data_IF_535739971067
#
_entry.id   IF_535739971067
#
_cell.length_a   1.000
_cell.length_b   1.000
_cell.length_c   1.000
_cell.angle_alpha   90.00
_cell.angle_beta   90.00
_cell.angle_gamma   90.00
#
_symmetry.space_group_name_H-M   'P 1'
#
loop_
_entity.id
_entity.type
_entity.pdbx_description
1 polymer ?
#
# COMPACT_ATOMS: atom_id res chain seq x y z
N UNK A 1 1.57 29.48 11.50
CA UNK A 1 3.06 28.98 11.62
C UNK A 1 3.77 30.09 10.73
N UNK A 2 5.29 30.21 11.19
CA UNK A 2 6.01 31.38 10.10
C UNK A 2 6.59 30.50 8.89
N UNK A 3 7.10 31.47 8.02
CA UNK A 3 7.05 30.87 6.52
C UNK A 3 8.17 30.08 6.51
N UNK A 4 9.28 30.42 7.30
CA UNK A 4 10.76 29.48 7.61
C UNK A 4 10.56 28.22 8.12
N UNK A 5 9.50 28.18 8.99
CA UNK A 5 9.01 27.13 9.83
C UNK A 5 8.37 26.09 8.72
N UNK A 6 7.61 27.12 7.90
CA UNK A 6 6.84 26.01 7.22
C UNK A 6 7.43 25.53 6.07
N UNK A 7 8.51 26.17 5.62
CA UNK A 7 9.37 25.88 4.57
C UNK A 7 10.38 24.47 5.04
N UNK A 8 11.16 24.91 6.28
CA UNK A 8 11.76 23.83 6.52
C UNK A 8 10.78 22.50 6.72
N UNK A 9 9.89 22.14 7.16
CA UNK A 9 8.99 20.93 7.43
C UNK A 9 8.88 20.83 6.15
N UNK A 10 8.48 20.99 4.74
CA UNK A 10 8.01 21.13 4.04
C UNK A 10 8.90 20.15 2.96
N UNK A 11 10.64 20.86 3.04
CA UNK A 11 12.31 20.36 2.60
C UNK A 11 12.07 19.45 3.52
N UNK A 12 12.32 19.37 4.92
CA UNK A 12 12.11 17.86 5.44
C UNK A 12 11.43 16.54 5.15
N UNK A 13 9.97 16.79 4.36
CA UNK A 13 9.05 15.86 4.14
C UNK A 13 9.15 15.28 2.72
N UNK A 14 10.07 16.45 2.11
CA UNK A 14 10.37 15.93 0.11
C UNK A 14 12.09 15.30 0.70
N UNK A 15 13.09 15.54 1.56
CA UNK A 15 13.92 14.69 2.18
C UNK A 15 13.85 13.43 2.04
N UNK A 16 12.54 13.09 3.34
CA UNK A 16 12.38 11.50 4.08
C UNK A 16 11.04 10.79 3.05
N UNK A 17 10.54 11.47 2.36
CA UNK A 17 9.02 11.40 2.16
C UNK A 17 9.01 10.83 0.76
N UNK A 18 10.24 12.32 0.04
CA UNK A 18 9.99 12.05 -1.48
C UNK A 18 8.91 13.34 -1.95
N UNK A 19 8.25 13.59 -1.25
CA UNK A 19 6.72 14.43 -0.99
C UNK A 19 6.80 15.98 -1.59
N UNK A 20 6.13 16.02 -2.48
CA UNK A 20 6.35 17.74 -3.10
C UNK A 20 4.70 17.83 -3.40
N UNK A 21 4.50 18.95 -2.70
CA UNK A 21 2.90 20.03 -2.43
C UNK A 21 2.71 20.75 -3.57
N UNK A 22 1.81 21.02 -3.33
CA UNK A 22 1.02 22.12 -4.08
C UNK A 22 0.53 23.37 -3.27
N UNK A 23 0.30 24.54 -3.66
CA UNK A 23 -0.19 25.62 -2.41
C UNK A 23 -1.68 24.50 -2.08
N UNK A 24 -2.19 24.13 -2.56
CA UNK A 24 -4.05 23.56 -1.85
C UNK A 24 -3.41 22.60 -1.17
N UNK A 25 -2.61 21.95 -0.87
CA UNK A 25 -1.99 20.81 0.34
C UNK A 25 -1.26 21.50 1.16
N UNK A 26 -0.46 23.14 0.84
CA UNK A 26 -0.03 23.33 1.80
C UNK A 26 -1.26 23.60 3.22
N UNK A 27 -2.74 24.19 3.11
CA UNK A 27 -3.25 23.88 4.44
C UNK A 27 -3.87 22.55 4.63
N UNK A 28 -3.40 21.54 4.26
CA UNK A 28 -3.83 20.17 4.80
C UNK A 28 -2.56 19.68 5.59
N UNK A 29 -1.01 20.03 5.04
CA UNK A 29 -0.42 19.83 6.06
C UNK A 29 0.11 20.75 7.05
N UNK A 30 -0.32 21.39 7.18
CA UNK A 30 -0.36 22.80 8.51
C UNK A 30 -1.17 22.74 9.49
N UNK A 31 -2.68 22.11 8.77
CA UNK A 31 -3.38 21.51 9.68
C UNK A 31 -3.25 19.83 10.14
N UNK A 32 -2.24 19.27 9.32
CA UNK A 32 -1.76 17.96 10.26
C UNK A 32 -0.82 18.24 11.39
N UNK A 33 0.22 19.41 11.01
CA UNK A 33 1.20 19.59 11.72
C UNK A 33 0.90 20.30 12.95
N UNK A 34 -0.40 20.82 13.00
CA UNK A 34 -0.82 21.53 14.06
C UNK A 34 -1.87 20.44 15.01
N UNK A 35 -1.83 19.72 14.41
CA UNK A 35 -2.59 18.27 14.89
C UNK A 35 -1.70 17.81 15.49
N UNK A 36 -0.65 17.36 15.26
CA UNK A 36 1.05 16.38 15.61
C UNK A 36 1.51 17.09 17.01
N UNK A 37 1.50 18.44 16.95
CA UNK A 37 1.78 19.44 17.70
C UNK A 37 0.55 19.38 18.81
N UNK A 38 -0.63 19.30 19.30
CA UNK A 38 -1.56 18.83 19.92
C UNK A 38 -1.23 17.51 20.59
N UNK A 39 -1.26 16.68 19.95
CA UNK A 39 -1.01 15.21 20.14
C UNK A 39 -0.12 15.22 20.70
N UNK A 40 1.40 15.57 20.62
CA UNK A 40 2.75 15.56 21.23
C UNK A 40 3.07 16.32 22.46
N UNK A 41 2.03 17.08 22.59
CA UNK A 41 2.14 18.38 23.43
C UNK A 41 2.83 19.35 23.38
N UNK A 42 3.45 19.65 22.26
CA UNK A 42 4.88 20.56 22.02
C UNK A 42 3.85 22.22 21.72
N UNK A 43 4.70 22.80 22.83
CA UNK A 43 4.26 24.31 23.44
C UNK A 43 4.12 25.07 21.77
N UNK A 44 4.70 24.81 20.74
CA UNK A 44 4.82 25.61 19.86
C UNK A 44 5.38 24.80 18.34
N UNK A 45 5.22 25.12 17.15
CA UNK A 45 6.11 24.95 16.29
C UNK A 45 7.11 25.42 15.67
N UNK A 46 7.47 26.26 16.11
CA UNK A 46 9.08 26.47 16.48
C UNK A 46 10.00 25.46 17.89
N UNK A 47 8.88 24.94 18.60
CA UNK A 47 9.77 24.40 19.52
C UNK A 47 10.16 22.13 18.57
N UNK A 48 8.89 22.29 17.92
CA UNK A 48 9.13 20.86 17.37
C UNK A 48 10.32 21.59 16.25
N UNK A 49 9.82 22.31 15.61
CA UNK A 49 11.02 22.44 14.35
C UNK A 49 12.46 22.27 15.33
N UNK A 50 12.58 23.20 16.25
CA UNK A 50 13.83 23.58 16.78
C UNK A 50 14.30 21.69 17.09
N UNK A 51 13.38 20.91 17.34
CA UNK A 51 14.00 19.84 17.83
C UNK A 51 14.55 18.90 16.57
N UNK A 52 13.70 19.24 15.54
CA UNK A 52 13.85 18.18 14.30
C UNK A 52 15.13 18.76 13.87
N UNK A 53 15.91 20.24 13.70
CA UNK A 53 17.03 20.85 13.81
C UNK A 53 17.98 20.19 14.33
N UNK A 54 17.93 19.30 15.26
CA UNK A 54 18.81 18.87 16.44
C UNK A 54 18.83 17.46 15.33
N UNK A 55 17.87 16.56 14.40
CA UNK A 55 18.19 15.75 13.43
C UNK A 55 17.99 14.28 14.20
N UNK A 56 16.91 14.10 15.02
CA UNK A 56 16.03 12.82 15.79
C UNK A 56 15.76 12.15 14.77
N UNK A 57 16.13 11.06 14.45
CA UNK A 57 15.09 10.52 13.20
C UNK A 57 13.98 9.90 13.98
N UNK A 58 13.71 9.39 14.92
CA UNK A 58 12.53 8.87 15.44
C UNK A 58 11.24 9.52 15.33
N UNK A 59 12.04 11.36 15.57
CA UNK A 59 10.67 12.10 15.60
C UNK A 59 11.04 12.82 14.24
N UNK A 60 11.84 12.37 13.38
CA UNK A 60 11.58 12.82 11.79
C UNK A 60 10.60 11.81 11.18
N UNK A 61 10.57 10.67 11.53
CA UNK A 61 9.83 9.17 11.07
C UNK A 61 8.49 9.91 11.53
N UNK A 62 8.13 9.58 13.28
CA UNK A 62 6.79 10.26 13.20
C UNK A 62 6.41 11.51 12.57
N UNK A 63 7.00 12.59 12.29
CA UNK A 63 6.25 13.60 11.99
C UNK A 63 5.86 12.85 10.30
N UNK A 64 6.96 12.29 9.27
CA UNK A 64 6.74 12.19 8.18
C UNK A 64 5.65 11.41 8.54
N UNK A 65 5.01 10.31 9.56
CA UNK A 65 3.91 9.53 9.53
C UNK A 65 2.84 10.02 9.25
N UNK A 66 2.98 11.39 10.48
CA UNK A 66 1.50 11.74 10.45
C UNK A 66 0.97 12.78 9.27
N UNK A 67 2.03 13.25 8.61
CA UNK A 67 1.98 13.76 7.11
C UNK A 67 1.17 13.00 6.03
N UNK A 68 1.36 11.52 6.42
CA UNK A 68 0.93 10.56 5.20
C UNK A 68 -0.55 10.76 4.72
N UNK A 69 -1.04 10.65 3.89
CA UNK A 69 -2.50 10.80 3.15
C UNK A 69 -2.74 9.34 3.20
N UNK A 70 -3.92 9.08 3.83
CA UNK A 70 -4.71 8.16 3.92
C UNK A 70 -6.11 7.74 3.40
N UNK A 71 -6.56 8.77 2.61
CA UNK A 71 -7.51 8.46 1.70
C UNK A 71 -8.00 6.80 0.75
N UNK A 72 -8.81 5.94 1.43
CA UNK A 72 -8.36 4.40 0.58
C UNK A 72 -10.37 4.40 1.03
N UNK A 73 -11.00 3.42 0.04
CA UNK A 73 -11.95 2.79 0.27
C UNK A 73 -12.26 1.80 -0.38
N UNK A 74 -12.46 0.82 0.09
CA UNK A 74 -12.71 -0.76 -0.91
C UNK A 74 -13.28 -0.59 -2.14
N UNK A 75 -12.90 -1.24 -3.45
CA UNK A 75 -12.99 -1.46 -4.78
C UNK A 75 -12.98 0.26 -5.42
N UNK A 76 -11.61 1.03 -4.68
CA UNK A 76 -12.14 2.54 -5.08
C UNK A 76 -11.98 2.82 -7.11
N UNK A 77 -12.67 3.24 -7.30
CA UNK A 77 -12.74 3.67 -8.69
C UNK A 77 -13.60 2.96 -9.46
N UNK A 78 -14.82 2.64 -8.93
CA UNK A 78 -15.42 1.23 -9.06
C UNK A 78 -15.79 0.78 -10.63
N UNK A 79 -15.12 1.58 -11.60
CA UNK A 79 -15.20 1.21 -12.69
C UNK A 79 -13.64 0.60 -13.29
N UNK A 80 -12.78 1.17 -12.75
CA UNK A 80 -11.21 0.69 -12.99
C UNK A 80 -10.94 -0.49 -12.15
N UNK A 81 -11.95 -0.65 -11.11
CA UNK A 81 -11.56 -2.10 -10.30
C UNK A 81 -12.39 -3.22 -11.02
N UNK A 82 -14.03 -2.93 -11.37
CA UNK A 82 -14.86 -3.52 -12.17
C UNK A 82 -13.45 -4.60 -13.66
N UNK A 83 -13.05 -3.28 -14.28
CA UNK A 83 -12.20 -3.78 -15.18
C UNK A 83 -10.85 -4.40 -14.96
N UNK A 84 -10.32 -3.89 -13.74
CA UNK A 84 -9.14 -4.75 -12.85
C UNK A 84 -9.50 -6.28 -13.01
N UNK A 85 -10.69 -6.43 -12.02
CA UNK A 85 -11.35 -7.79 -12.00
C UNK A 85 -11.99 -8.75 -12.80
N UNK A 86 -12.67 -8.45 -14.24
CA UNK A 86 -13.26 -8.94 -14.67
C UNK A 86 -12.23 -9.28 -15.93
N UNK A 87 -11.45 -8.31 -16.53
CA UNK A 87 -10.39 -8.67 -17.68
C UNK A 87 -9.52 -8.97 -17.45
N UNK A 88 -8.75 -7.97 -16.70
CA UNK A 88 -7.32 -8.17 -15.99
C UNK A 88 -6.62 -9.27 -15.69
N UNK A 89 -7.62 -9.10 -14.21
CA UNK A 89 -6.99 -10.41 -13.62
C UNK A 89 -7.18 -12.12 -14.38
N UNK A 90 -8.29 -12.51 -14.82
CA UNK A 90 -8.35 -13.27 -15.83
C UNK A 90 -6.80 -13.60 -16.36
N UNK A 91 -6.62 -12.75 -17.29
CA UNK A 91 -5.67 -12.70 -18.11
C UNK A 91 -3.75 -13.30 -17.11
N UNK A 92 -4.05 -12.22 -16.11
CA UNK A 92 -3.32 -12.76 -15.30
C UNK A 92 -3.11 -14.29 -14.68
N UNK A 93 -4.30 -14.91 -14.08
CA UNK A 93 -4.62 -16.37 -13.82
C UNK A 93 -4.16 -16.99 -15.14
N UNK A 94 -4.53 -16.61 -16.32
CA UNK A 94 -4.92 -17.66 -17.48
C UNK A 94 -3.06 -17.53 -17.66
N UNK A 95 -2.21 -16.76 -17.66
CA UNK A 95 -0.62 -16.51 -17.98
C UNK A 95 0.33 -17.31 -16.83
N UNK A 96 -0.20 -17.47 -15.20
CA UNK A 96 0.18 -17.94 -14.32
C UNK A 96 -0.78 -19.71 -13.78
N UNK A 97 -1.47 -20.16 -14.84
CA UNK A 97 -1.88 -21.51 -14.31
C UNK A 97 -0.76 -22.82 -14.11
N UNK A 98 0.02 -22.38 -14.93
CA UNK A 98 1.27 -23.79 -15.07
C UNK A 98 1.97 -23.66 -13.48
N UNK A 99 2.12 -22.51 -13.18
CA UNK A 99 2.88 -22.29 -11.86
C UNK A 99 2.28 -22.04 -10.79
N UNK A 100 0.93 -21.78 -11.09
CA UNK A 100 -0.25 -22.29 -9.70
C UNK A 100 0.21 -21.01 -8.59
N UNK A 101 1.00 -19.79 -9.41
CA UNK A 101 1.59 -19.07 -8.24
C UNK A 101 0.94 -17.51 -8.66
N UNK A 102 0.35 -16.50 -7.62
CA UNK A 102 0.57 -15.58 -8.14
C UNK A 102 0.96 -14.37 -7.13
N UNK A 103 1.84 -13.32 -7.15
CA UNK A 103 1.68 -12.43 -6.07
C UNK A 103 1.33 -11.03 -6.07
N UNK A 104 0.96 -10.15 -5.69
CA UNK A 104 0.49 -8.97 -5.74
C UNK A 104 1.40 -7.73 -4.95
N UNK A 105 1.51 -6.89 -5.11
CA UNK A 105 1.91 -5.89 -4.23
C UNK A 105 1.18 -4.81 -4.55
N UNK A 106 0.51 -3.94 -3.37
CA UNK A 106 -0.61 -2.73 -2.78
C UNK A 106 0.69 -1.96 -2.39
N UNK A 107 0.99 -1.23 -3.12
CA UNK A 107 2.25 -0.18 -2.79
C UNK A 107 1.58 1.48 -2.36
N UNK A 108 1.71 1.74 -0.62
CA UNK A 108 1.15 2.73 -0.31
C UNK A 108 -0.49 2.08 0.16
N UNK A 109 -0.73 1.07 0.45
CA UNK A 109 -2.04 0.78 0.94
C UNK A 109 -3.13 1.08 1.93
N UNK A 110 -2.46 2.13 2.22
CA UNK A 110 -2.97 2.93 3.59
C UNK A 110 -3.54 1.88 4.83
N UNK A 111 -5.32 1.77 4.88
CA UNK A 111 -5.88 1.13 6.10
C UNK A 111 -5.73 -0.37 5.39
N UNK A 112 -6.00 -0.78 3.96
CA UNK A 112 -5.65 -1.78 3.58
C UNK A 112 -7.10 -1.63 3.07
N UNK A 113 -7.44 -1.56 2.46
CA UNK A 113 -8.50 -1.79 1.77
C UNK A 113 -8.49 -2.08 0.44
N UNK A 114 -7.14 -1.43 -0.57
CA UNK A 114 -7.15 -1.77 -1.60
C UNK A 114 -6.37 -3.25 -1.71
N UNK A 115 -6.03 -3.71 -0.65
CA UNK A 115 -4.89 -5.28 -0.90
C UNK A 115 -6.32 -6.16 -0.35
N UNK A 116 -7.20 -5.57 0.37
CA UNK A 116 -8.28 -6.90 0.65
C UNK A 116 -9.04 -6.79 -0.52
N UNK A 117 -9.22 -5.72 -1.51
CA UNK A 117 -10.12 -5.63 -2.57
C UNK A 117 -9.77 -6.48 -4.07
N UNK A 118 -8.04 -6.66 -3.79
CA UNK A 118 -7.52 -7.53 -4.71
C UNK A 118 -7.76 -9.28 -4.24
N UNK A 119 -7.69 -9.56 -2.95
CA UNK A 119 -8.32 -10.33 -2.08
C UNK A 119 -9.58 -10.92 -2.86
N UNK A 120 -10.50 -9.95 -2.68
CA UNK A 120 -11.85 -10.00 -3.37
C UNK A 120 -11.83 -10.74 -4.38
N UNK A 121 -11.38 -10.20 -5.49
CA UNK A 121 -11.18 -10.01 -6.78
C UNK A 121 -10.55 -11.61 -7.02
N UNK A 122 -9.42 -11.58 -6.32
CA UNK A 122 -8.98 -13.70 -6.68
C UNK A 122 -9.74 -14.52 -6.45
N UNK A 123 -10.27 -13.64 -4.93
CA UNK A 123 -11.84 -15.16 -4.50
C UNK A 123 -12.47 -15.58 -5.04
N UNK A 124 -13.21 -14.47 -5.99
CA UNK A 124 -14.31 -14.32 -6.61
C UNK A 124 -13.89 -14.72 -8.26
N UNK A 125 -12.82 -14.73 -8.39
CA UNK A 125 -12.10 -15.32 -9.78
C UNK A 125 -11.58 -16.69 -10.17
N UNK A 126 -10.97 -17.36 -8.86
CA UNK A 126 -9.75 -17.86 -9.42
C UNK A 126 -10.37 -19.20 -8.55
N UNK A 127 -11.19 -20.06 -8.92
CA UNK A 127 -11.54 -20.98 -8.92
C UNK A 127 -10.43 -21.98 -8.48
N UNK A 128 -10.66 -23.10 -7.04
CA UNK A 128 -9.55 -23.58 -6.20
C UNK A 128 -8.44 -23.00 -6.22
N UNK A 129 -8.84 -21.70 -5.22
CA UNK A 129 -7.74 -20.65 -4.99
C UNK A 129 -7.05 -21.36 -4.12
N UNK A 130 -7.20 -22.38 -3.21
CA UNK A 130 -6.19 -23.31 -2.55
C UNK A 130 -5.00 -24.30 -3.11
N UNK A 131 -5.56 -24.34 -4.19
CA UNK A 131 -4.37 -25.24 -4.72
C UNK A 131 -3.11 -23.98 -5.30
N UNK A 132 -3.59 -22.58 -5.01
CA UNK A 132 -2.61 -21.88 -5.67
C UNK A 132 -1.76 -21.46 -4.80
N UNK A 133 -0.19 -20.86 -4.92
CA UNK A 133 0.61 -20.24 -3.99
C UNK A 133 0.37 -18.45 -4.15
N UNK A 134 -0.63 -17.71 -3.64
CA UNK A 134 -0.77 -16.53 -3.44
C UNK A 134 -0.60 -15.84 -2.18
N UNK A 135 0.16 -14.32 -2.96
CA UNK A 135 0.92 -14.28 -1.63
C UNK A 135 0.04 -12.22 -1.98
N UNK A 136 -0.49 -11.26 -1.17
CA UNK A 136 -1.18 -9.86 -1.82
C UNK A 136 -0.13 -9.11 -0.51
N UNK A 137 1.03 -8.54 -0.89
CA UNK A 137 1.60 -7.87 0.52
C UNK A 137 0.80 -6.02 -0.05
N UNK A 138 0.79 -5.89 1.07
CA UNK A 138 -0.03 -4.61 1.55
C UNK A 138 1.32 -3.79 2.16
N UNK A 139 1.56 -2.38 1.89
CA UNK A 139 2.98 -1.30 2.47
C UNK A 139 2.30 -0.44 2.44
N UNK A 140 2.76 0.47 3.57
CA UNK A 140 2.19 2.01 3.64
C UNK A 140 3.71 2.47 4.52
N UNK A 141 4.01 3.86 4.56
CA UNK A 141 5.05 4.84 5.49
C UNK A 141 4.13 4.53 6.78
N UNK A 142 3.01 5.02 6.85
CA UNK A 142 2.49 5.02 8.32
C UNK A 142 2.17 3.38 9.41
N UNK A 143 2.70 3.61 9.82
CA UNK A 143 2.61 2.60 10.84
C UNK A 143 0.93 2.02 11.47
N UNK A 144 0.77 3.35 11.76
CA UNK A 144 -0.45 3.53 12.19
C UNK A 144 -1.61 2.80 11.52
N UNK A 145 -1.82 3.05 10.11
CA UNK A 145 -2.68 2.38 9.11
C UNK A 145 -2.38 0.87 8.77
N UNK A 146 -1.00 0.90 8.36
CA UNK A 146 -0.79 -0.68 8.68
C UNK A 146 -1.20 -1.39 9.77
N UNK A 147 -1.04 -1.02 11.24
CA UNK A 147 -1.55 -1.94 12.56
C UNK A 147 -3.47 -1.78 11.90
N UNK A 148 -3.83 -0.92 11.46
CA UNK A 148 -5.20 -0.78 11.05
C UNK A 148 -5.45 -1.84 9.95
N UNK A 149 -4.98 -2.12 8.88
CA UNK A 149 -4.84 -2.87 8.16
C UNK A 149 -4.76 -4.61 8.50
N UNK A 150 -3.97 -4.31 9.47
CA UNK A 150 -3.62 -6.00 9.87
C UNK A 150 -4.70 -6.27 10.75
N UNK A 151 -5.42 -5.36 11.62
CA UNK A 151 -6.64 -5.80 12.47
C UNK A 151 -7.47 -6.57 11.67
N UNK A 152 -7.87 -6.16 10.38
CA UNK A 152 -8.77 -6.24 9.51
C UNK A 152 -10.27 -6.08 10.33
N UNK A 153 -10.23 -4.78 10.33
CA UNK A 153 -11.68 -4.47 11.11
C UNK A 153 -11.91 -3.41 11.08
N UNK A 154 -13.10 -2.57 10.26
CA UNK A 154 -13.85 -1.65 9.51
C UNK A 154 -15.07 -1.39 10.07
N UNK A 155 -15.66 0.02 10.42
CA UNK A 155 -17.01 0.43 10.60
C UNK A 155 -17.54 0.19 9.48
N UNK A 156 -19.23 0.48 9.62
CA UNK A 156 -20.26 0.68 8.96
C UNK A 156 -20.02 1.67 7.98
N UNK A 157 -19.29 2.59 7.95
CA UNK A 157 -19.24 3.75 6.96
C UNK A 157 -17.81 3.14 6.00
N UNK A 158 -17.03 2.49 6.52
CA UNK A 158 -15.59 2.05 5.94
C UNK A 158 -16.39 0.93 4.65
N UNK A 159 -17.12 -0.07 5.09
CA UNK A 159 -17.27 -1.02 4.78
C UNK A 159 -18.38 -0.44 3.25
N UNK A 160 -19.11 0.27 3.38
CA UNK A 160 -20.43 0.98 2.59
C UNK A 160 -19.45 1.76 1.53
N UNK A 161 -18.33 2.53 1.67
CA UNK A 161 -18.01 3.22 1.04
C UNK A 161 -17.12 2.11 0.07
N UNK A 162 -17.65 1.44 -1.24
CA UNK A 162 -17.01 0.81 -2.13
C UNK A 162 -18.05 -0.72 -2.18
N UNK A 163 -18.20 -0.86 -1.21
CA UNK A 163 -18.44 -2.34 -1.06
C UNK A 163 -20.35 -2.69 -1.19
N UNK A 164 -21.09 -3.57 -1.85
CA UNK A 164 -22.46 -3.94 -1.94
C UNK A 164 -22.60 -4.49 -0.80
N UNK A 165 -24.21 -4.70 -0.40
CA UNK A 165 -24.31 -5.50 0.78
C UNK A 165 -23.99 -7.40 0.50
N UNK A 166 -24.32 -8.05 -0.76
CA UNK A 166 -23.50 -8.90 -1.11
C UNK A 166 -22.42 -9.48 -0.64
N UNK A 167 -21.14 -8.39 -1.21
CA UNK A 167 -19.92 -8.48 -0.95
C UNK A 167 -19.57 -8.51 1.09
N UNK A 168 -20.52 -7.82 1.22
CA UNK A 168 -19.83 -7.30 3.00
C UNK A 168 -20.57 -8.66 3.73
N UNK A 169 -21.75 -9.61 3.47
CA UNK A 169 -21.91 -10.48 3.75
C UNK A 169 -20.94 -12.19 3.13
N UNK A 170 -20.25 -11.42 1.93
CA UNK A 170 -19.36 -12.49 1.69
C UNK A 170 -18.01 -12.34 2.25
N UNK A 171 -17.52 -10.86 2.65
CA UNK A 171 -16.11 -11.10 2.88
C UNK A 171 -15.85 -10.52 4.19
N UNK A 172 -16.98 -10.53 4.79
CA UNK A 172 -17.07 -9.87 6.31
C UNK A 172 -17.92 -10.65 7.19
N UNK A 173 -17.40 -10.98 8.48
CA UNK A 173 -18.03 -10.74 9.84
C UNK A 173 -18.57 -9.43 10.69
N UNK A 174 -19.65 -9.94 11.26
CA UNK A 174 -20.52 -8.84 11.99
C UNK A 174 -19.81 -8.98 12.96
N UNK A 175 -19.04 -7.88 14.02
CA UNK A 175 -18.55 -7.51 15.33
C UNK A 175 -19.13 -6.36 15.37
N UNK A 176 -20.53 -6.30 16.31
CA UNK A 176 -21.30 -5.43 16.68
C UNK A 176 -21.13 -3.88 16.01
N UNK A 177 -21.27 -2.84 15.92
CA UNK A 177 -20.44 -2.00 15.01
C UNK A 177 -19.88 -2.12 14.10
N UNK A 178 -19.23 -3.06 14.17
CA UNK A 178 -17.63 -3.11 13.08
C UNK A 178 -17.87 -4.30 12.18
N UNK A 179 -16.97 -4.55 11.27
CA UNK A 179 -16.96 -5.96 10.19
C UNK A 179 -15.25 -6.22 9.95
N UNK A 180 -15.57 -7.21 10.44
CA UNK A 180 -14.12 -8.50 10.33
C UNK A 180 -13.99 -8.69 9.28
N UNK A 181 -13.09 -8.66 7.98
CA UNK A 181 -12.48 -9.49 7.26
C UNK A 181 -12.90 -11.04 7.68
N UNK A 182 -13.01 -11.93 6.75
CA UNK A 182 -13.13 -13.21 7.25
C UNK A 182 -12.13 -14.04 6.71
N UNK A 183 -11.59 -15.11 7.73
CA UNK A 183 -9.93 -15.63 7.81
C UNK A 183 -9.17 -15.67 6.28
N UNK A 184 -10.05 -16.27 5.95
CA UNK A 184 -10.04 -17.04 4.05
C UNK A 184 -9.32 -16.14 2.89
N UNK A 185 -9.75 -14.72 3.21
CA UNK A 185 -9.57 -13.50 2.45
C UNK A 185 -8.28 -12.65 3.37
N UNK A 186 -8.08 -12.78 4.99
CA UNK A 186 -7.61 -12.15 5.90
C UNK A 186 -6.27 -12.73 5.49
N UNK A 187 -5.93 -14.66 5.57
CA UNK A 187 -4.57 -15.47 5.19
C UNK A 187 -3.98 -14.90 3.53
N UNK A 188 -4.84 -14.26 2.59
CA UNK A 188 -4.27 -13.93 1.61
C UNK A 188 -3.32 -12.66 1.49
N UNK A 189 -3.51 -12.29 2.88
CA UNK A 189 -2.49 -10.73 2.85
C UNK A 189 -1.96 -10.47 3.58
N UNK A 190 -0.99 -9.99 3.57
CA UNK A 190 0.21 -9.62 4.83
C UNK A 190 0.52 -7.73 4.44
N UNK A 191 0.57 -7.41 5.77
CA UNK A 191 0.68 -5.94 6.03
C UNK A 191 2.46 -5.60 6.24
N UNK A 192 3.15 -4.82 5.72
CA UNK A 192 4.65 -4.22 6.61
C UNK A 192 4.22 -2.76 6.42
N UNK A 193 5.20 -2.04 7.54
CA UNK A 193 5.68 -0.65 6.75
C UNK A 193 6.67 -0.49 5.97
N UNK A 194 6.81 0.54 5.49
CA UNK A 194 7.67 0.16 4.33
C UNK A 194 7.54 1.94 3.70
N UNK A 195 8.88 2.62 3.17
CA UNK A 195 8.89 4.31 2.94
C UNK A 195 9.39 3.62 1.56
N UNK A 196 9.17 4.17 0.25
CA UNK A 196 9.29 4.19 -0.83
C UNK A 196 10.65 4.59 -1.24
N UNK A 197 10.84 5.30 -0.35
CA UNK A 197 12.46 5.58 -1.10
C UNK A 197 13.46 4.54 0.19
N UNK A 198 13.21 4.02 0.86
CA UNK A 198 13.58 3.13 1.44
C UNK A 198 14.58 1.89 0.43
N UNK A 199 15.87 1.48 0.77
CA UNK A 199 16.46 0.26 0.05
C UNK A 199 15.07 -0.70 0.06
N UNK A 200 14.75 -1.32 -1.44
CA UNK A 200 14.12 -2.30 -1.62
C UNK A 200 15.16 -3.33 -1.87
N UNK A 201 15.32 -4.51 -0.98
CA UNK A 201 15.79 -5.64 -0.81
C UNK A 201 14.66 -6.80 -0.50
N UNK A 202 14.76 -7.58 -1.89
CA UNK A 202 13.61 -8.72 -1.79
C UNK A 202 14.14 -9.49 -3.11
N UNK A 203 14.35 -10.56 -2.84
CA UNK A 203 13.89 -11.57 -4.16
C UNK A 203 12.61 -12.16 -4.59
N UNK A 204 11.64 -11.12 -4.10
CA UNK A 204 10.46 -11.94 -4.60
C UNK A 204 10.18 -10.99 -6.07
N UNK A 205 9.32 -11.61 -6.85
CA UNK A 205 9.26 -11.19 -7.99
C UNK A 205 7.78 -10.85 -8.42
N UNK A 206 7.40 -9.85 -8.54
CA UNK A 206 5.51 -9.44 -8.01
C UNK A 206 5.01 -9.41 -10.02
N UNK A 207 3.73 -10.25 -9.88
CA UNK A 207 3.23 -10.22 -11.22
C UNK A 207 1.98 -8.62 -11.07
N UNK A 208 1.73 -8.18 -10.43
CA UNK A 208 0.91 -6.95 -10.18
C UNK A 208 1.50 -6.38 -9.23
N UNK A 209 2.30 -5.16 -9.66
CA UNK A 209 2.22 -3.73 -8.58
C UNK A 209 1.28 -2.83 -8.43
N UNK A 210 0.45 -2.78 -7.62
CA UNK A 210 -0.69 -1.44 -7.88
C UNK A 210 -0.03 -0.32 -6.77
N UNK A 211 -0.10 0.87 -7.44
CA UNK A 211 0.95 1.89 -6.30
C UNK A 211 -0.38 3.29 -6.94
N UNK A 212 -1.72 2.84 -6.14
CA UNK A 212 -2.89 4.02 -7.23
C UNK A 212 -2.86 5.50 -5.94
N UNK A 213 -3.08 6.18 -6.67
CA UNK A 213 -3.43 7.60 -6.01
C UNK A 213 -2.38 8.27 -4.94
N UNK A 214 -0.83 7.77 -5.53
CA UNK A 214 0.21 8.07 -4.34
C UNK A 214 1.92 8.77 -5.10
N UNK A 215 1.93 7.83 -6.62
CA UNK A 215 3.10 8.53 -7.13
C UNK A 215 2.67 10.02 -7.32
N UNK A 216 1.07 10.73 -7.35
CA UNK A 216 0.80 12.14 -7.64
C UNK A 216 1.44 12.71 -6.55
N UNK A 217 1.99 12.38 -5.50
CA UNK A 217 2.65 13.42 -4.24
C UNK A 217 4.11 13.37 -4.41
N UNK A 218 4.61 12.59 -5.00
CA UNK A 218 6.24 12.85 -4.89
C UNK A 218 6.43 13.45 -6.16
N UNK A 219 7.76 13.85 -6.26
CA UNK A 219 8.33 15.14 -6.92
C UNK A 219 8.68 14.25 -8.04
N UNK A 220 8.90 14.52 -9.38
CA UNK A 220 9.47 13.50 -10.34
C UNK A 220 10.59 13.01 -10.36
N UNK A 221 11.61 13.29 -9.65
CA UNK A 221 12.59 13.11 -9.34
C UNK A 221 12.55 11.60 -8.59
N UNK A 222 11.99 11.53 -7.73
CA UNK A 222 11.35 10.43 -6.61
C UNK A 222 10.54 9.29 -7.38
N UNK A 223 9.51 10.09 -8.04
CA UNK A 223 9.02 9.07 -9.21
C UNK A 223 9.44 8.36 -9.99
N UNK A 224 10.89 9.02 -10.50
CA UNK A 224 11.65 8.07 -11.40
C UNK A 224 12.55 6.62 -11.02
N UNK A 225 12.91 7.28 -9.46
CA UNK A 225 13.94 6.24 -8.47
C UNK A 225 12.74 4.71 -8.12
N UNK A 226 11.29 5.52 -7.97
CA UNK A 226 10.53 4.27 -7.29
C UNK A 226 10.19 3.54 -8.33
N UNK A 227 9.60 4.41 -9.60
CA UNK A 227 9.57 3.54 -10.85
C UNK A 227 10.75 2.48 -11.19
N UNK A 228 12.23 2.81 -11.04
CA UNK A 228 13.40 1.94 -10.89
C UNK A 228 13.03 1.02 -10.74
N UNK A 229 13.12 1.22 -9.18
CA UNK A 229 13.20 0.16 -7.93
C UNK A 229 11.71 -1.01 -8.20
N UNK A 230 10.56 -0.61 -8.05
CA UNK A 230 9.01 -1.44 -8.31
C UNK A 230 9.66 -2.35 -9.87
N UNK A 231 10.53 -1.70 -11.04
CA UNK A 231 10.28 -2.96 -11.97
C UNK A 231 11.46 -3.72 -12.29
N UNK A 232 12.53 -3.27 -11.40
CA UNK A 232 13.36 -4.67 -10.98
C UNK A 232 13.05 -6.02 -9.92
N UNK A 233 11.82 -5.69 -9.55
CA UNK A 233 10.88 -6.91 -8.55
C UNK A 233 9.79 -6.96 -9.34
N UNK A 234 9.72 -6.65 -10.62
CA UNK A 234 8.52 -7.30 -11.76
C UNK A 234 9.09 -8.75 -12.09
N UNK A 235 8.08 -9.72 -12.62
CA UNK A 235 8.13 -10.09 -13.10
C UNK A 235 8.16 -10.04 -15.02
N UNK A 236 8.63 -10.95 -15.88
CA UNK A 236 8.56 -10.65 -17.18
C UNK A 236 6.94 -10.00 -17.64
N UNK A 237 6.94 -9.29 -18.39
CA UNK A 237 5.54 -8.63 -18.47
C UNK A 237 4.57 -8.33 -17.39
N UNK A 238 5.18 -7.86 -15.68
CA UNK A 238 4.77 -7.78 -14.80
C UNK A 238 3.82 -6.35 -15.32
N UNK A 239 2.66 -6.46 -14.21
CA UNK A 239 1.90 -4.85 -14.40
C UNK A 239 1.76 -3.97 -13.01
N UNK A 240 2.26 -2.74 -13.73
CA UNK A 240 1.68 -1.68 -12.72
C UNK A 240 0.39 -1.27 -13.24
N UNK A 241 -0.31 -1.15 -11.74
CA UNK A 241 -1.79 -0.82 -12.20
C UNK A 241 -2.09 0.82 -10.88
N UNK A 242 -1.99 2.01 -11.79
CA UNK A 242 -2.06 3.31 -11.32
C UNK A 242 -3.77 3.90 -10.95
N UNK A 243 -3.65 4.53 -10.38
CA UNK A 243 -5.18 5.07 -10.17
C UNK A 243 -5.52 6.20 -11.18
N UNK A 244 -7.17 6.01 -11.26
CA UNK A 244 -7.72 6.88 -12.23
C UNK A 244 -7.19 8.52 -12.77
N UNK A 245 -7.11 8.57 -13.82
CA UNK A 245 -6.40 10.17 -14.32
C UNK A 245 -5.29 10.41 -12.99
N UNK A 246 -4.46 9.47 -12.81
CA UNK A 246 -2.68 9.76 -11.97
C UNK A 246 -2.00 9.87 -13.48
N UNK A 247 -1.25 11.13 -13.61
CA UNK A 247 -0.33 11.46 -14.60
C UNK A 247 0.89 11.47 -13.42
N UNK A 248 1.82 10.47 -14.27
CA UNK A 248 3.68 10.32 -14.34
C UNK A 248 4.15 10.50 -15.48
N UNK A 249 4.87 11.38 -15.18
CA UNK A 249 5.30 12.04 -16.24
C UNK A 249 6.75 11.11 -16.58
N UNK A 250 7.64 10.33 -16.39
CA UNK A 250 8.42 9.47 -16.22
C UNK A 250 8.22 8.12 -16.67
N UNK A 251 6.68 7.59 -16.57
CA UNK A 251 6.55 6.53 -16.25
C UNK A 251 6.89 6.11 -18.13
N UNK A 252 7.00 6.45 -19.25
CA UNK A 252 7.06 5.79 -20.30
C UNK A 252 8.88 5.24 -20.59
N UNK A 253 9.60 5.45 -19.43
CA UNK A 253 10.99 4.91 -19.16
C UNK A 253 11.37 3.85 -19.01
N UNK A 254 10.25 3.33 -17.98
CA UNK A 254 9.95 1.68 -17.14
C UNK A 254 8.83 1.22 -17.75
N UNK A 255 7.86 1.63 -18.47
CA UNK A 255 6.29 0.96 -19.00
C UNK A 255 5.97 1.37 -19.51
N UNK A 256 5.15 0.55 -20.09
CA UNK A 256 4.18 0.50 -21.40
C UNK A 256 2.64 0.55 -21.35
N UNK A 257 1.82 1.70 -22.15
CA UNK A 257 0.36 1.13 -21.55
C UNK A 257 -0.23 0.32 -22.07
N UNK A 258 -1.10 -1.02 -21.28
CA UNK A 258 -1.19 -1.69 -22.42
C UNK A 258 -2.76 -1.10 -23.11
N UNK A 259 -2.96 -1.74 -23.79
CA UNK A 259 -3.94 -1.53 -24.78
C UNK A 259 -5.60 -1.49 -24.26
N UNK A 260 -6.64 -0.69 -24.43
CA UNK A 260 -7.46 -0.80 -23.92
C UNK A 260 -8.27 -0.33 -21.80
N UNK A 261 -6.96 -0.10 -21.16
CA UNK A 261 -6.71 0.04 -20.72
C UNK A 261 -6.14 1.55 -19.68
N UNK A 262 -6.81 2.34 -19.06
CA UNK A 262 -6.05 3.46 -18.70
C UNK A 262 -5.40 3.74 -17.27
N UNK A 263 -5.12 2.71 -16.67
CA UNK A 263 -4.40 2.66 -15.40
C UNK A 263 -3.33 1.32 -15.93
N UNK A 264 -3.58 0.80 -16.45
CA UNK A 264 -2.06 -0.67 -16.58
C UNK A 264 -1.45 -0.60 -17.36
N UNK A 265 -0.03 -0.92 -17.05
CA UNK A 265 0.95 -0.26 -17.56
C UNK A 265 1.73 -2.04 -17.99
N UNK A 266 2.38 -2.13 -19.25
CA UNK A 266 3.33 -3.49 -18.94
C UNK A 266 4.37 -3.39 -18.52
N UNK A 267 5.31 -3.59 -17.67
CA UNK A 267 6.77 -3.40 -17.50
C UNK A 267 7.65 -3.77 -18.75
N UNK A 268 8.49 -2.24 -19.45
CA UNK A 268 9.29 -3.31 -20.52
C UNK A 268 10.25 -3.49 -20.16
N UNK A 269 10.78 -4.83 -21.00
CA UNK A 269 11.68 -5.76 -21.06
C UNK A 269 12.98 -5.13 -21.31
N UNK A 270 13.68 -3.84 -20.37
CA UNK A 270 14.79 -3.56 -20.74
C UNK A 270 15.87 -4.62 -20.51
N UNK A 271 16.27 -5.27 -21.60
CA UNK A 271 17.58 -6.26 -21.45
C UNK A 271 18.44 -6.00 -20.50
N UNK A 272 19.51 -6.59 -19.96
CA UNK A 272 20.25 -7.05 -18.92
C UNK A 272 21.62 -5.92 -18.34
N UNK A 273 20.90 -4.98 -18.98
CA UNK A 273 21.54 -3.32 -18.60
C UNK A 273 20.41 -2.36 -17.58
N UNK A 274 19.83 -3.41 -16.83
CA UNK A 274 19.26 -2.80 -15.85
C UNK A 274 20.37 -2.48 -14.80
N UNK A 275 20.09 -0.82 -14.21
CA UNK A 275 21.18 -0.40 -12.95
C UNK A 275 20.56 -1.58 -12.18
N UNK A 276 21.73 -2.24 -11.41
CA UNK A 276 21.79 -3.32 -10.13
C UNK A 276 21.12 -2.59 -9.22
N UNK A 277 20.18 -3.01 -8.43
CA UNK A 277 19.85 -2.72 -7.09
C UNK A 277 21.27 -1.83 -6.01
N UNK A 278 21.99 -2.32 -6.78
CA UNK A 278 23.40 -1.80 -5.63
C UNK A 278 23.86 -0.26 -6.44
N UNK A 279 23.48 0.37 -7.57
CA UNK A 279 24.20 1.51 -8.25
C UNK A 279 23.65 2.53 -8.04
N UNK A 280 21.47 2.58 -7.42
CA UNK A 280 21.35 3.58 -6.48
C UNK A 280 21.68 4.07 -5.64
N UNK A 281 22.53 5.09 -5.45
CA UNK A 281 23.11 5.71 -4.21
C UNK A 281 21.83 6.23 -3.72
N UNK A 282 21.19 6.08 -2.39
CA UNK A 282 20.63 6.87 -1.57
C UNK A 282 21.46 7.76 -0.83
N UNK A 283 21.28 8.88 -1.11
CA UNK A 283 22.12 10.06 0.29
C UNK A 283 20.99 9.96 1.38
N UNK A 284 20.28 9.60 1.53
CA UNK A 284 19.84 9.13 2.91
C UNK A 284 20.00 8.55 3.60
N UNK A 285 21.39 8.36 4.74
CA UNK A 285 21.56 6.94 5.53
C UNK A 285 20.38 6.68 6.36
N UNK A 286 19.50 5.86 5.82
CA UNK A 286 18.33 5.05 6.39
C UNK A 286 18.86 3.92 6.41
N UNK A 287 19.22 2.50 7.52
CA UNK A 287 19.17 1.37 8.04
C UNK A 287 18.07 0.92 7.10
N UNK A 288 18.87 -0.35 5.78
CA UNK A 288 17.95 -1.20 5.01
C UNK A 288 17.07 -1.61 5.90
N UNK A 289 16.03 -1.56 6.12
CA UNK A 289 14.51 -2.88 6.64
C UNK A 289 14.68 -3.86 5.54
N UNK A 290 15.59 -4.70 6.00
CA UNK A 290 15.29 -6.23 5.01
C UNK A 290 14.16 -6.13 5.11
N UNK A 291 13.42 -6.72 3.63
CA UNK A 291 12.46 -7.31 3.53
C UNK A 291 12.53 -9.34 3.24
N UNK A 292 11.91 -9.95 4.16
CA UNK A 292 12.43 -10.96 4.48
C UNK A 292 12.14 -11.30 3.40
N UNK A 293 12.52 -12.41 2.99
CA UNK A 293 11.79 -13.03 1.55
C UNK A 293 10.65 -14.22 2.62
N UNK A 294 9.95 -14.40 1.78
CA UNK A 294 8.49 -15.06 2.12
C UNK A 294 8.86 -16.37 2.57
N UNK A 295 8.71 -16.77 3.76
CA UNK A 295 8.25 -18.00 4.25
C UNK A 295 7.54 -18.26 4.79
N UNK A 296 6.50 -19.01 4.38
CA UNK A 296 5.49 -19.50 5.03
C UNK A 296 5.50 -19.85 6.31
N UNK A 297 4.55 -19.15 6.97
CA UNK A 297 4.75 -19.82 8.23
C UNK A 297 3.87 -21.03 8.21
N UNK A 298 4.67 -22.15 8.97
CA UNK A 298 4.58 -23.37 9.21
C UNK A 298 2.76 -23.80 9.41
N UNK A 299 1.90 -24.07 8.81
CA UNK A 299 1.18 -24.19 8.87
C UNK A 299 0.32 -25.02 10.65
N UNK A 300 1.58 -26.04 11.13
CA UNK A 300 1.36 -27.09 11.97
C UNK A 300 1.38 -26.24 13.34
N UNK A 301 2.04 -24.91 13.97
CA UNK A 301 2.21 -25.32 15.08
C UNK A 301 2.56 -24.02 16.08
N UNK A 302 1.58 -22.76 15.32
CA UNK A 302 0.62 -21.64 16.28
C UNK A 302 -0.45 -21.37 16.05
N UNK A 303 -1.61 -22.01 16.33
CA UNK A 303 -2.65 -21.64 16.50
C UNK A 303 -2.77 -20.12 16.91
N UNK A 304 -2.59 -18.89 15.68
CA UNK A 304 -2.94 -17.78 16.29
C UNK A 304 -4.25 -17.34 17.12
N UNK A 305 -4.40 -17.02 17.95
CA UNK A 305 -5.97 -16.50 18.99
C UNK A 305 -6.85 -15.77 17.98
N UNK A 306 -7.27 -16.56 16.89
CA UNK A 306 -8.03 -16.43 16.28
C UNK A 306 -9.34 -17.50 16.25
N UNK A 307 -10.65 -16.72 16.69
CA UNK A 307 -11.70 -17.18 16.58
C UNK A 307 -12.00 -18.82 17.03
N UNK A 308 -11.90 -19.64 17.84
CA UNK A 308 -12.18 -20.55 18.66
C UNK A 308 -13.57 -20.30 19.61
N UNK A 309 -13.42 -19.00 20.37
CA UNK A 309 -14.32 -19.03 21.14
C UNK A 309 -15.75 -18.41 20.72
N UNK A 310 -15.10 -17.59 19.79
CA UNK A 310 -16.76 -17.16 19.30
C UNK A 310 -17.45 -17.80 18.52
N UNK A 311 -17.26 -19.13 18.06
CA UNK A 311 -17.99 -20.10 17.72
C UNK A 311 -19.20 -20.85 18.82
N UNK A 312 -18.85 -20.08 20.22
CA UNK A 312 -19.63 -21.21 21.03
C UNK A 312 -20.78 -20.26 21.41
N UNK A 313 -21.03 -19.08 21.20
CA UNK A 313 -21.96 -18.47 22.07
C UNK A 313 -22.90 -18.16 21.15
N UNK A 314 -23.99 -19.61 20.69
CA UNK A 314 -25.27 -19.53 20.08
C UNK A 314 -26.10 -18.72 20.30
N UNK A 315 -26.73 -17.75 19.55
CA UNK A 315 -28.33 -16.91 20.02
C UNK A 315 -28.79 -16.92 18.37
N UNK A 316 -29.13 -18.35 18.52
CA UNK A 316 -30.61 -18.36 17.36
C UNK A 316 -31.85 -18.90 18.46
N UNK A 317 -32.55 -17.41 18.89
CA UNK A 317 -33.89 -17.83 19.52
C UNK A 317 -34.52 -16.92 18.74
N UNK A 318 -34.97 -17.64 17.91
CA UNK A 318 -37.21 -17.16 17.35
C UNK A 318 -37.02 -15.53 17.43
#
# INVERSE_FOLDING_TARGET
MKKQDFEFLINLLRQNAGWEFDEEQYFIIDKKISNFIREKSYPSVEDLVAELKVGSRALIAQVVESMAFSDTSFCRDYDVYEQFKDVLLPRIIDNNRSGKKLRFWSLGCSTGQEAYSVAFALKKKLIGIENWDIHVLGTDISSLAIAKAQKGLYNNFEVQMGLNANSILEFFISEGEHWRITPDIYELVEFRRYNMLDRLTTNVQYDVIICRNVLRYFAPEYQEQILARISQVQTPNGILYLGKNEQVSVIDKFYERINGFDCAYMCKNVGLDRPRLHDISTTSGSESLAMPSFVRPNMLSEKRPFAAEAFKAGVFKK
#
